data_IF_881674789741
#
_entry.id   IF_881674789741
#
_cell.length_a   1.000
_cell.length_b   1.000
_cell.length_c   1.000
_cell.angle_alpha   90.00
_cell.angle_beta   90.00
_cell.angle_gamma   90.00
#
_symmetry.space_group_name_H-M   'P 1'
#
loop_
_entity.id
_entity.type
_entity.pdbx_description
1 polymer ?
#
# COMPACT_ATOMS: atom_id res chain seq x y z
N UNK A 1 -4.38 -17.09 -10.30
CA UNK A 1 -3.16 -17.10 -9.86
C UNK A 1 -2.50 -15.69 -10.83
N UNK A 2 -2.60 -14.04 -10.60
CA UNK A 2 -2.24 -13.17 -11.37
C UNK A 2 -1.39 -13.09 -12.19
N UNK A 3 -0.59 -12.21 -13.41
CA UNK A 3 0.22 -12.39 -13.83
C UNK A 3 1.67 -11.59 -12.95
N UNK A 4 0.97 -10.50 -12.25
CA UNK A 4 2.00 -9.37 -11.00
C UNK A 4 1.14 -9.90 -9.98
N UNK A 5 -0.03 -9.93 -9.65
CA UNK A 5 -0.19 -10.47 -8.14
C UNK A 5 -0.30 -11.55 -7.62
N UNK A 6 0.93 -12.19 -6.81
CA UNK A 6 0.59 -13.48 -6.80
C UNK A 6 0.01 -13.55 -4.77
N UNK A 7 -0.07 -14.55 -3.99
CA UNK A 7 -0.38 -14.53 -3.08
C UNK A 7 -0.18 -13.41 -2.00
N UNK A 8 1.38 -13.15 -2.15
CA UNK A 8 1.65 -11.99 -1.15
C UNK A 8 1.51 -10.59 -1.97
N UNK A 9 1.12 -10.45 -3.21
CA UNK A 9 0.94 -9.34 -4.12
C UNK A 9 2.28 -9.14 -5.19
N UNK A 10 2.67 -8.05 -5.52
CA UNK A 10 3.72 -7.81 -6.89
C UNK A 10 4.85 -8.00 -6.15
N UNK A 11 5.71 -8.94 -6.17
CA UNK A 11 7.42 -8.80 -5.77
C UNK A 11 7.99 -9.29 -7.43
N UNK A 12 9.20 -8.79 -7.12
CA UNK A 12 10.35 -8.71 -7.75
C UNK A 12 11.87 -8.23 -6.91
N UNK A 13 12.63 -8.33 -8.08
CA UNK A 13 14.15 -7.16 -7.74
C UNK A 13 14.18 -5.97 -8.02
N UNK A 14 13.97 -4.76 -6.93
CA UNK A 14 13.35 -3.54 -6.84
C UNK A 14 14.52 -2.76 -8.27
N UNK A 15 14.07 -2.36 -8.92
CA UNK A 15 14.42 -1.29 -9.92
C UNK A 15 15.08 -2.28 -11.13
N UNK A 16 14.63 -3.94 -10.97
CA UNK A 16 14.79 -4.32 -11.96
C UNK A 16 13.57 -5.30 -12.74
N UNK A 17 12.57 -6.18 -11.80
CA UNK A 17 11.42 -6.61 -12.06
C UNK A 17 10.71 -5.50 -11.48
N UNK A 18 10.46 -4.89 -10.19
CA UNK A 18 9.58 -4.28 -9.81
C UNK A 18 10.33 -2.78 -9.81
N UNK A 19 9.78 -2.19 -10.71
CA UNK A 19 10.70 -0.91 -11.59
C UNK A 19 10.03 0.22 -10.73
N UNK A 20 10.50 0.98 -11.19
CA UNK A 20 9.31 2.69 -10.69
C UNK A 20 8.25 2.85 -11.70
N UNK A 21 8.58 2.46 -13.01
CA UNK A 21 7.09 2.65 -13.77
C UNK A 21 5.96 1.82 -13.83
N UNK A 22 6.50 0.36 -13.08
CA UNK A 22 5.42 -0.76 -13.33
C UNK A 22 4.78 0.12 -11.55
N UNK A 23 5.37 0.39 -10.55
CA UNK A 23 5.18 0.56 -9.11
C UNK A 23 4.13 1.94 -9.39
N UNK A 24 4.10 2.60 -10.48
CA UNK A 24 3.60 3.89 -11.15
C UNK A 24 2.03 3.39 -11.65
N UNK A 25 2.49 2.53 -12.54
CA UNK A 25 1.16 1.57 -13.05
C UNK A 25 0.04 1.03 -12.35
N UNK A 26 0.82 0.64 -11.47
CA UNK A 26 0.43 -0.45 -9.69
C UNK A 26 -0.71 0.96 -9.19
N UNK A 27 -0.33 1.90 -9.04
CA UNK A 27 -1.29 3.23 -8.65
C UNK A 27 -2.25 3.79 -9.39
N UNK A 28 -1.64 3.80 -10.25
CA UNK A 28 -3.05 4.71 -11.78
C UNK A 28 -4.08 3.41 -11.25
N UNK A 29 -3.67 1.67 -11.75
CA UNK A 29 -4.70 0.86 -11.80
C UNK A 29 -5.39 0.62 -10.43
N UNK A 30 -4.51 0.92 -9.07
CA UNK A 30 -5.34 0.75 -8.13
C UNK A 30 -5.92 1.62 -7.48
N UNK A 31 -5.74 3.45 -7.82
CA UNK A 31 -6.74 4.52 -8.45
C UNK A 31 -7.86 4.47 -8.70
N UNK A 32 -8.17 3.88 -10.20
CA UNK A 32 -9.26 3.73 -11.26
C UNK A 32 -10.13 3.16 -10.79
N UNK A 33 -9.75 1.74 -10.19
CA UNK A 33 -10.32 0.96 -10.12
C UNK A 33 -11.12 1.19 -8.54
N UNK A 34 -10.91 1.50 -7.49
CA UNK A 34 -11.04 2.16 -6.44
C UNK A 34 -12.22 3.32 -6.44
N UNK A 35 -11.76 4.67 -7.26
CA UNK A 35 -12.26 5.66 -7.46
C UNK A 35 -13.74 5.11 -8.52
N UNK A 36 -13.76 3.97 -9.16
CA UNK A 36 -14.91 3.45 -9.75
C UNK A 36 -15.79 3.12 -8.99
N UNK A 37 -15.62 2.66 -7.68
CA UNK A 37 -16.24 1.71 -7.03
C UNK A 37 -17.06 3.00 -5.75
N UNK A 38 -15.89 3.87 -5.40
CA UNK A 38 -16.24 4.61 -4.32
C UNK A 38 -17.26 5.94 -3.90
N UNK A 39 -17.58 6.46 -5.67
CA UNK A 39 -17.77 7.91 -5.36
C UNK A 39 -17.16 9.16 -4.91
N UNK A 40 -16.50 8.96 -4.38
CA UNK A 40 -15.63 9.99 -3.82
C UNK A 40 -14.38 9.89 -4.11
N UNK A 41 -13.24 11.06 -3.69
CA UNK A 41 -11.96 10.88 -3.53
C UNK A 41 -11.72 9.82 -3.31
N UNK A 42 -11.01 8.64 -3.54
CA UNK A 42 -9.57 8.04 -2.42
C UNK A 42 -9.18 8.11 -2.01
N UNK A 43 -8.83 7.73 -0.83
CA UNK A 43 -8.04 7.97 0.40
C UNK A 43 -7.04 6.43 0.44
N UNK A 44 -6.50 6.31 0.38
CA UNK A 44 -5.20 5.24 0.49
C UNK A 44 -3.84 5.52 0.88
N UNK A 45 -3.48 4.98 2.40
CA UNK A 45 -2.63 4.80 3.04
C UNK A 45 -1.30 4.32 2.37
N UNK A 46 -0.74 4.77 2.53
CA UNK A 46 1.08 3.87 2.27
C UNK A 46 1.77 3.74 3.13
N UNK A 47 2.44 2.76 3.74
CA UNK A 47 3.34 2.26 4.32
C UNK A 47 4.52 1.32 3.82
N UNK A 48 5.58 1.24 4.44
CA UNK A 48 6.75 0.34 4.18
C UNK A 48 7.48 -0.05 4.88
N UNK A 49 8.57 -0.97 4.89
CA UNK A 49 9.45 -1.38 5.61
C UNK A 49 10.66 -0.35 5.47
N UNK A 50 11.73 -0.92 6.12
CA UNK A 50 13.24 -0.53 6.30
C UNK A 50 13.99 -0.08 4.90
N UNK A 51 13.34 -1.10 3.86
CA UNK A 51 14.75 -1.43 2.54
C UNK A 51 14.71 0.02 2.20
N UNK A 52 15.88 0.38 1.45
CA UNK A 52 16.23 1.24 0.71
C UNK A 52 15.27 1.40 -0.50
N UNK A 53 14.62 0.62 -1.15
CA UNK A 53 14.16 0.67 -2.24
C UNK A 53 12.77 1.14 -1.93
N UNK A 54 12.40 1.27 -0.86
CA UNK A 54 10.95 1.40 -0.18
C UNK A 54 10.90 3.12 -0.79
N UNK A 55 11.74 4.06 -0.90
CA UNK A 55 11.92 5.66 -0.44
C UNK A 55 11.31 5.81 -2.51
N UNK A 56 12.27 4.92 -3.07
CA UNK A 56 12.06 4.72 -4.58
C UNK A 56 10.40 4.36 -5.20
N UNK A 57 9.92 3.13 -4.68
CA UNK A 57 8.55 2.52 -5.04
C UNK A 57 7.45 3.31 -4.32
N UNK A 58 7.44 3.93 -2.80
CA UNK A 58 6.74 4.95 -2.25
C UNK A 58 6.09 6.62 -3.07
N UNK A 59 7.68 6.70 -3.66
CA UNK A 59 7.31 7.72 -4.59
C UNK A 59 6.86 7.59 -6.26
N UNK A 60 7.15 6.73 -6.38
CA UNK A 60 6.63 6.40 -7.77
C UNK A 60 4.97 5.82 -7.83
N UNK A 61 4.38 5.14 -6.85
CA UNK A 61 3.43 4.55 -6.55
C UNK A 61 2.30 5.83 -6.06
N UNK A 62 2.88 6.67 -5.49
CA UNK A 62 2.17 7.88 -4.89
C UNK A 62 2.30 8.72 -6.19
N UNK A 63 3.28 8.80 -7.29
CA UNK A 63 2.80 9.50 -8.13
C UNK A 63 2.01 9.14 -9.01
N UNK A 64 1.45 7.64 -9.50
CA UNK A 64 0.63 6.88 -9.65
C UNK A 64 -1.12 6.76 -9.30
N UNK A 65 -0.63 7.13 -8.44
CA UNK A 65 -2.03 7.78 -7.50
C UNK A 65 -2.64 8.50 -7.29
N UNK A 66 -2.22 9.65 -7.23
CA UNK A 66 -2.17 10.94 -7.35
C UNK A 66 -2.84 11.64 -8.62
N UNK A 67 -1.83 10.76 -9.92
CA UNK A 67 -2.35 11.39 -11.18
C UNK A 67 -3.35 11.00 -11.60
N UNK A 68 -4.35 10.03 -10.70
CA UNK A 68 -5.56 9.57 -11.37
C UNK A 68 -6.98 10.09 -10.19
N UNK A 69 -5.93 11.06 -9.11
CA UNK A 69 -7.19 12.28 -8.04
C UNK A 69 -7.39 11.62 -6.56
N UNK A 70 -6.22 10.48 -6.55
CA UNK A 70 -6.32 9.80 -5.02
C UNK A 70 -5.61 10.21 -4.20
N UNK A 71 -6.11 10.56 -2.92
CA UNK A 71 -5.04 11.39 -2.04
C UNK A 71 -4.15 10.40 -1.23
N UNK A 72 -3.64 10.44 -0.87
CA UNK A 72 -2.32 9.30 -0.63
C UNK A 72 -1.76 9.70 1.52
N UNK A 73 -2.11 9.17 1.96
CA UNK A 73 -1.13 9.04 3.20
C UNK A 73 -0.50 8.48 3.65
N UNK A 74 0.67 8.84 3.44
CA UNK A 74 2.32 8.02 3.67
C UNK A 74 2.05 7.96 5.33
N UNK A 75 2.53 6.89 5.96
CA UNK A 75 2.63 6.14 7.32
C UNK A 75 4.30 5.93 7.57
N UNK A 76 4.72 6.17 6.82
CA UNK A 76 6.14 5.99 6.62
C UNK A 76 6.61 4.27 7.03
N UNK A 77 7.73 4.43 7.89
CA UNK A 77 8.15 2.56 8.13
C UNK A 77 7.28 2.34 9.50
N UNK A 78 6.43 1.46 9.14
CA UNK A 78 6.05 0.25 9.88
C UNK A 78 6.05 -0.96 9.31
N UNK A 79 4.91 -2.26 10.24
CA UNK A 79 4.82 -3.20 9.97
C UNK A 79 3.36 -3.33 9.38
N UNK A 80 3.37 -4.53 8.09
CA UNK A 80 2.78 -5.01 7.38
C UNK A 80 1.48 -4.62 8.40
N UNK A 81 0.87 -4.98 9.14
CA UNK A 81 -0.28 -5.74 9.73
C UNK A 81 -0.65 -4.28 10.64
N UNK A 82 0.23 -3.35 10.78
CA UNK A 82 -0.06 -1.90 11.08
C UNK A 82 -0.69 -1.15 9.61
N UNK A 83 -0.55 -1.55 8.37
CA UNK A 83 -1.13 -0.73 7.31
C UNK A 83 -2.91 -1.53 7.45
N UNK A 84 -2.77 -2.90 7.28
CA UNK A 84 -3.99 -3.62 7.29
C UNK A 84 -4.86 -2.85 8.74
N UNK A 85 -4.20 -3.18 9.71
CA UNK A 85 -5.58 -2.31 10.97
C UNK A 85 -5.75 -0.68 10.44
N UNK A 86 -4.46 0.16 10.15
CA UNK A 86 -5.06 1.65 10.57
C UNK A 86 -5.76 1.79 9.03
N UNK A 87 -5.35 1.11 8.27
CA UNK A 87 -6.91 1.70 6.73
C UNK A 87 -8.21 1.23 7.23
N UNK A 88 -8.90 0.12 8.61
CA UNK A 88 -9.95 0.87 8.78
C UNK A 88 -10.03 1.32 10.05
N UNK A 89 -8.66 2.07 11.35
CA UNK A 89 -9.06 2.94 12.00
C UNK A 89 -9.09 4.17 11.30
N UNK A 90 -8.71 4.73 10.40
CA UNK A 90 -8.58 6.12 10.07
C UNK A 90 -9.87 5.67 8.57
N UNK A 91 -10.51 5.06 8.52
CA UNK A 91 -11.61 4.74 7.62
C UNK A 91 -10.88 5.12 5.66
N UNK A 92 -9.79 4.70 5.50
CA UNK A 92 -8.83 4.73 4.38
C UNK A 92 -9.82 3.78 3.19
N UNK A 93 -9.66 3.72 1.81
CA UNK A 93 -10.66 3.40 0.95
C UNK A 93 -9.40 2.11 0.94
N UNK A 94 -8.37 2.15 0.93
CA UNK A 94 -6.98 1.17 1.02
C UNK A 94 -5.68 1.78 1.79
N UNK A 95 -4.94 -0.18 1.67
CA UNK A 95 -3.92 0.27 2.27
C UNK A 95 -2.86 -0.42 1.29
N UNK A 96 -1.58 0.22 1.38
CA UNK A 96 -0.52 -0.33 0.63
C UNK A 96 0.52 -0.06 1.18
N UNK A 97 1.29 -1.52 1.29
CA UNK A 97 2.65 -2.18 1.98
C UNK A 97 3.56 -2.11 0.78
N UNK A 98 4.51 -1.58 1.15
CA UNK A 98 5.93 -1.67 0.18
C UNK A 98 7.14 -2.31 0.82
N UNK A 99 6.97 -3.61 1.02
CA UNK A 99 8.12 -5.13 1.63
C UNK A 99 7.86 -6.04 0.85
N UNK A 100 9.34 -6.30 1.01
CA UNK A 100 8.72 -8.21 0.88
C UNK A 100 9.55 -9.64 1.79
N UNK A 101 8.97 -8.92 3.06
CA UNK A 101 8.95 -10.10 4.30
C UNK A 101 10.42 -9.80 4.22
N UNK A 102 10.63 -11.65 4.39
CA UNK A 102 12.00 -12.03 4.80
C UNK A 102 12.82 -12.31 3.65
N UNK A 103 12.43 -11.91 2.54
CA UNK A 103 13.54 -12.01 1.20
C UNK A 103 14.69 -11.22 1.25
N UNK A 104 15.69 -11.69 0.85
CA UNK A 104 16.77 -10.70 0.37
C UNK A 104 16.61 -9.29 0.00
N UNK A 105 17.77 -8.29 0.52
CA UNK A 105 17.68 -7.25 0.55
C UNK A 105 17.23 -6.71 -0.98
N UNK A 106 17.62 -7.03 -2.07
CA UNK A 106 17.40 -6.26 -3.22
C UNK A 106 16.07 -6.51 -3.51
N UNK A 107 15.21 -7.74 -2.60
CA UNK A 107 14.05 -7.48 -3.57
C UNK A 107 13.11 -6.58 -2.80
N UNK A 108 11.91 -6.55 -3.34
CA UNK A 108 10.65 -5.92 -2.39
C UNK A 108 9.31 -6.20 -3.21
N UNK A 109 8.40 -5.18 -2.69
CA UNK A 109 7.00 -5.94 -2.90
C UNK A 109 6.15 -5.21 -2.97
N UNK A 110 4.82 -5.02 -3.21
CA UNK A 110 3.56 -4.05 -3.32
C UNK A 110 2.26 -5.02 -2.94
N UNK A 111 2.24 -5.02 -1.87
CA UNK A 111 0.77 -5.62 -1.37
C UNK A 111 -0.54 -4.57 -1.08
N UNK A 112 -1.86 -4.54 -1.42
CA UNK A 112 -2.89 -3.81 -1.80
C UNK A 112 -3.77 -4.54 -0.42
N UNK A 113 -4.33 -3.69 0.25
CA UNK A 113 -5.40 -3.85 1.25
C UNK A 113 -6.53 -3.08 1.07
N UNK A 114 -7.73 -4.07 0.70
CA UNK A 114 -9.39 -3.08 1.13
C UNK A 114 -9.26 -2.59 2.47
N UNK A 115 -10.30 -1.01 2.10
CA UNK A 115 -10.91 -0.24 3.35
C UNK A 115 -11.47 -1.49 4.33
N UNK A 116 -11.44 -2.83 4.59
CA UNK A 116 -11.96 -3.48 5.69
C UNK A 116 -10.16 -3.96 5.97
N UNK A 117 -9.21 -3.96 5.40
CA UNK A 117 -7.98 -4.42 6.23
C UNK A 117 -7.48 -5.65 5.36
N UNK A 118 -8.33 -6.10 4.73
CA UNK A 118 -7.63 -7.62 3.98
C UNK A 118 -7.89 -7.09 2.89
N UNK A 119 -6.67 -8.63 2.19
CA UNK A 119 -6.25 -8.52 0.84
C UNK A 119 -6.80 -8.02 -0.17
N UNK A 120 -7.27 -7.51 -1.54
CA UNK A 120 -7.73 -7.24 -2.02
C UNK A 120 -8.58 -8.67 -2.44
N UNK A 121 -10.16 -8.94 -3.31
CA UNK A 121 -10.11 -9.98 -4.01
C UNK A 121 -9.46 -10.48 -5.36
N UNK A 122 -9.27 -11.20 -5.26
CA UNK A 122 -8.98 -11.70 -6.84
C UNK A 122 -9.36 -10.72 -8.04
N UNK A 123 -10.77 -10.88 -8.35
CA UNK A 123 -11.22 -9.78 -9.51
C UNK A 123 -10.46 -8.60 -9.15
N UNK A 124 -10.46 -7.70 -8.29
CA UNK A 124 -10.14 -6.60 -8.07
C UNK A 124 -8.92 -6.16 -8.47
N UNK A 125 -7.67 -7.74 -8.37
CA UNK A 125 -6.66 -7.65 -8.54
C UNK A 125 -6.37 -7.57 -10.46
N UNK A 126 -7.11 -8.55 -10.75
CA UNK A 126 -7.28 -8.63 -11.95
C UNK A 126 -7.62 -7.77 -12.75
N UNK A 127 -8.10 -6.54 -12.33
CA UNK A 127 -8.64 -5.41 -12.93
C UNK A 127 -7.72 -4.74 -12.57
N UNK A 128 -6.92 -4.26 -12.11
CA UNK A 128 -5.86 -3.76 -11.64
C UNK A 128 -4.85 -4.37 -12.87
N UNK A 129 -4.39 -5.43 -12.81
CA UNK A 129 -3.17 -6.15 -13.72
C UNK A 129 -3.76 -6.00 -15.31
N UNK A 130 -5.38 -5.53 -15.75
CA UNK A 130 -5.59 -5.36 -17.07
C UNK A 130 -5.47 -3.89 -17.53
N UNK A 131 -5.27 -2.94 -16.32
CA UNK A 131 -4.73 -1.76 -16.62
C UNK A 131 -3.01 -1.72 -16.92
N UNK A 132 -2.79 -2.18 -16.02
CA UNK A 132 -1.13 -2.52 -16.12
C UNK A 132 -0.63 -3.10 -17.78
N UNK A 133 -1.60 -4.33 -18.35
CA UNK A 133 -1.03 -4.86 -19.45
C UNK A 133 -1.11 -3.97 -20.43
N UNK A 134 -2.56 -2.83 -20.38
CA UNK A 134 -2.65 -2.39 -21.83
C UNK A 134 -2.10 -0.70 -21.69
N UNK A 135 -0.83 -0.52 -20.68
CA UNK A 135 -0.27 0.79 -20.35
C UNK A 135 -1.03 1.94 -19.83
N UNK A 136 -1.95 1.81 -18.88
CA UNK A 136 -2.78 1.99 -18.08
C UNK A 136 -3.96 3.48 -19.43
N UNK A 137 -4.06 2.21 -20.40
CA UNK A 137 -4.30 3.51 -21.61
C UNK A 137 -6.08 3.02 -21.18
N UNK A 138 -6.99 4.38 -20.96
CA UNK A 138 -7.90 4.51 -20.74
C UNK A 138 -8.31 5.44 -19.45
N UNK A 139 -7.17 5.47 -18.43
CA UNK A 139 -7.22 5.96 -17.52
C UNK A 139 -7.20 7.55 -17.72
N UNK A 140 -8.31 8.25 -16.94
CA UNK A 140 -8.37 9.73 -17.04
C UNK A 140 -7.22 9.75 -16.31
N UNK A 141 -5.85 10.78 -16.63
CA UNK A 141 -5.24 11.96 -15.77
C UNK A 141 -5.93 12.86 -15.65
N UNK A 142 -6.07 13.11 -14.05
CA UNK A 142 -6.38 14.64 -13.63
C UNK A 142 -5.51 15.41 -13.34
N UNK A 143 -6.17 16.47 -13.21
CA UNK A 143 -5.50 18.36 -13.74
C UNK A 143 -5.71 19.56 -12.55
N UNK A 144 -4.86 19.85 -12.68
CA UNK A 144 -5.56 21.00 -11.55
C UNK A 144 -5.63 20.84 -10.23
N UNK A 145 -6.77 21.10 -9.91
CA UNK A 145 -7.71 20.75 -8.43
C UNK A 145 -8.09 19.58 -8.35
N UNK A 146 -8.43 18.42 -8.98
CA UNK A 146 -8.37 16.88 -9.15
C UNK A 146 -7.36 15.85 -9.17
N UNK A 147 -5.75 16.68 -9.32
CA UNK A 147 -4.68 15.90 -8.73
C UNK A 147 -5.02 15.72 -7.02
N UNK A 148 -4.67 14.39 -6.81
CA UNK A 148 -4.70 14.07 -5.80
C UNK A 148 -3.49 14.48 -4.59
N UNK A 149 -3.30 14.62 -3.74
CA UNK A 149 -2.67 15.27 -2.88
C UNK A 149 -1.60 14.16 -1.55
N UNK A 150 -0.88 14.83 -1.07
CA UNK A 150 0.57 13.29 0.03
C UNK A 150 -0.12 14.28 0.97
N UNK A 151 -0.53 13.37 1.92
CA UNK A 151 -0.44 13.73 3.52
C UNK A 151 0.75 13.05 4.18
N UNK A 152 1.36 13.43 5.19
CA UNK A 152 2.06 13.10 6.40
C UNK A 152 1.11 12.58 7.14
N UNK A 153 1.17 11.09 7.81
CA UNK A 153 0.69 10.82 9.11
C UNK A 153 1.75 10.28 10.32
N UNK A 154 2.19 11.05 10.77
CA UNK A 154 3.18 10.88 12.06
C UNK A 154 2.58 9.97 13.02
N UNK A 155 1.10 10.24 13.29
CA UNK A 155 0.51 9.29 14.82
C UNK A 155 0.60 7.71 14.21
N UNK A 156 1.02 7.39 13.04
CA UNK A 156 0.18 5.80 12.55
C UNK A 156 1.29 4.94 13.48
N UNK A 157 2.02 4.96 13.78
CA UNK A 157 2.61 4.18 14.17
C UNK A 157 2.17 4.10 15.86
N UNK A 158 2.48 4.98 16.15
CA UNK A 158 1.39 5.00 17.89
C UNK A 158 0.08 4.65 18.09
N UNK A 159 -0.70 4.90 17.39
CA UNK A 159 -2.07 4.50 17.36
C UNK A 159 -1.99 2.70 16.96
N UNK A 160 -0.70 2.21 16.18
CA UNK A 160 -1.06 0.86 16.19
C UNK A 160 -0.27 0.24 17.00
N UNK A 161 0.69 1.09 18.07
CA UNK A 161 1.24 0.31 19.17
C UNK A 161 0.22 0.78 20.90
N UNK A 162 -0.76 0.97 20.85
CA UNK A 162 -1.73 1.61 21.37
C UNK A 162 -3.11 0.43 21.13
N UNK A 163 -2.86 0.23 20.10
CA UNK A 163 -4.08 -0.97 19.53
C UNK A 163 -3.37 -2.31 20.02
N UNK A 164 -1.79 -2.63 19.86
CA UNK A 164 -1.26 -3.62 20.55
C UNK A 164 -1.51 -3.56 21.81
N UNK A 165 -1.23 -2.87 22.34
CA UNK A 165 -1.51 -2.58 24.32
C UNK A 165 -2.98 -2.90 24.99
N UNK A 166 -4.04 -2.38 24.15
CA UNK A 166 -5.44 -2.88 24.11
C UNK A 166 -5.43 -4.58 23.95
N UNK A 167 -4.93 -5.16 22.99
CA UNK A 167 -4.70 -6.45 23.17
C UNK A 167 -4.45 -7.70 23.83
N UNK A 168 -3.12 -7.17 24.62
CA UNK A 168 -2.83 -7.57 25.59
C UNK A 168 -3.45 -7.78 26.95
N UNK A 169 -3.84 -9.45 27.24
CA UNK A 169 -5.16 -9.15 28.76
C UNK A 169 -4.20 -10.13 29.23
N UNK A 170 -3.82 -9.56 30.35
CA UNK A 170 -2.65 -9.79 31.53
C UNK A 170 -1.18 -8.86 31.48
N UNK A 171 -0.47 -9.55 32.68
CA UNK A 171 0.92 -8.97 33.38
C UNK A 171 1.36 -9.71 32.77
N UNK A 172 2.55 -9.31 31.43
CA UNK A 172 3.90 -10.02 30.89
C UNK A 172 4.99 -9.62 32.14
N UNK A 173 5.15 -9.40 33.70
CA UNK A 173 5.91 -8.93 34.22
C UNK A 173 6.85 -10.05 34.47
N UNK A 174 8.11 -10.41 34.16
CA UNK A 174 9.16 -11.63 34.44
C UNK A 174 9.27 -12.29 33.01
N UNK A 175 8.62 -12.02 32.10
CA UNK A 175 8.95 -12.52 30.71
C UNK A 175 10.14 -12.25 30.51
N UNK A 176 11.24 -13.18 29.72
CA UNK A 176 12.11 -12.34 28.93
C UNK A 176 11.81 -13.22 27.37
N UNK A 177 12.06 -12.36 26.89
CA UNK A 177 11.77 -12.33 24.91
C UNK A 177 12.97 -11.78 24.32
N UNK A 178 13.42 -13.18 23.48
CA UNK A 178 14.45 -13.16 22.93
C UNK A 178 13.70 -12.86 21.22
N UNK A 179 14.14 -11.80 20.44
CA UNK A 179 13.55 -10.94 18.82
C UNK A 179 15.12 -11.50 18.63
N UNK A 180 14.80 -12.38 17.26
CA UNK A 180 15.62 -12.13 15.85
C UNK A 180 15.26 -11.37 14.82
#
# INVERSE_FOLDING_TARGET
MGKYFGTDGVRGVAGADLTCELAMKIGRGAAAVLTGSTGHRPRILIGKDTRQSGDMLEAALTAGLCSVGADVESLGVLPTPAVAYLVGKYNADAGIVISASHNPMEFSGIKIFAGTGYKLPDEVENKIEAYIDNDCAGIELKTGAEVGRVYRRDDGLQDYVDHLYESIHGDLTGLKVCID
#
